data_IF_958823274431
#
_entry.id   IF_958823274431
#
_cell.length_a   1.000
_cell.length_b   1.000
_cell.length_c   1.000
_cell.angle_alpha   90.00
_cell.angle_beta   90.00
_cell.angle_gamma   90.00
#
_symmetry.space_group_name_H-M   'P 1'
#
loop_
_entity.id
_entity.type
_entity.pdbx_description
1 polymer ?
#
# COMPACT_ATOMS: atom_id res chain seq x y z
N UNK A 1 8.38 1.75 6.51
CA UNK A 1 8.00 3.02 6.82
C UNK A 1 9.19 3.51 6.03
N UNK A 2 8.67 4.81 5.10
CA UNK A 2 9.73 5.32 4.23
C UNK A 2 9.07 7.30 5.05
N UNK A 3 10.90 7.77 4.84
CA UNK A 3 10.58 9.12 4.93
C UNK A 3 10.63 10.36 4.30
N UNK A 4 9.29 9.88 3.11
CA UNK A 4 9.14 10.89 2.52
C UNK A 4 8.59 12.17 2.92
N UNK A 5 7.74 12.40 4.03
CA UNK A 5 7.14 13.17 4.21
C UNK A 5 8.46 14.48 4.78
N UNK A 6 9.76 13.71 4.94
CA UNK A 6 10.76 14.55 5.87
C UNK A 6 11.46 15.34 4.40
N UNK A 7 11.13 15.27 3.60
CA UNK A 7 11.79 15.48 2.07
C UNK A 7 10.68 15.73 0.80
N UNK A 8 10.39 16.91 1.28
CA UNK A 8 9.30 17.38 0.09
C UNK A 8 10.18 17.91 -1.44
N UNK A 9 9.62 17.17 -2.49
CA UNK A 9 9.94 17.09 -3.79
C UNK A 9 10.67 16.11 -4.26
N UNK A 10 10.81 15.80 -3.08
CA UNK A 10 11.68 13.75 -3.95
C UNK A 10 10.38 12.96 -4.37
N UNK A 11 10.74 11.77 -5.35
CA UNK A 11 9.81 11.11 -5.82
C UNK A 11 9.63 10.18 -4.83
N UNK A 12 8.18 10.07 -4.30
CA UNK A 12 8.01 8.72 -3.68
C UNK A 12 7.69 7.38 -4.03
N UNK A 13 8.24 7.26 -5.76
CA UNK A 13 8.16 5.76 -6.60
C UNK A 13 8.95 5.31 -5.58
N UNK A 14 8.92 3.91 -5.48
CA UNK A 14 9.76 2.57 -5.30
C UNK A 14 10.87 2.50 -6.18
N UNK A 15 12.64 2.63 -6.05
CA UNK A 15 13.12 2.29 -6.79
C UNK A 15 14.04 0.74 -6.91
N UNK A 16 15.28 0.25 -7.25
CA UNK A 16 15.71 -0.46 -7.35
C UNK A 16 16.87 -0.37 -5.79
N UNK A 17 17.35 0.50 -5.35
CA UNK A 17 17.68 1.55 -4.12
C UNK A 17 16.67 1.27 -3.00
N UNK A 18 17.08 1.05 -2.24
CA UNK A 18 16.19 0.67 -1.04
C UNK A 18 16.01 2.07 -0.13
N UNK A 19 14.78 3.04 -0.26
CA UNK A 19 15.12 3.92 0.74
C UNK A 19 13.96 4.14 2.28
N UNK A 20 13.53 2.83 2.39
CA UNK A 20 13.00 2.39 3.85
C UNK A 20 13.86 2.76 4.85
N UNK A 21 13.22 2.90 6.20
CA UNK A 21 14.08 3.87 7.56
C UNK A 21 14.11 2.89 8.65
N UNK A 22 13.12 1.65 8.13
CA UNK A 22 12.76 0.57 9.49
C UNK A 22 11.26 -0.21 8.75
N UNK A 23 11.03 -1.19 9.84
CA UNK A 23 10.14 -2.20 9.42
C UNK A 23 9.42 -2.20 10.62
N UNK A 24 7.96 -2.70 10.40
CA UNK A 24 7.09 -3.86 11.28
C UNK A 24 7.26 -5.13 10.80
N UNK A 25 6.07 -5.65 12.23
CA UNK A 25 5.53 -7.00 12.19
C UNK A 25 4.39 -7.25 12.16
N UNK A 26 3.26 -7.51 11.42
CA UNK A 26 1.91 -7.83 11.45
C UNK A 26 2.10 -9.37 12.03
N UNK A 27 0.87 -9.68 13.47
CA UNK A 27 0.74 -11.38 13.66
C UNK A 27 -0.72 -11.06 13.67
N UNK A 28 -1.16 -12.32 12.66
CA UNK A 28 -2.65 -12.63 12.95
C UNK A 28 -3.00 -14.68 12.31
N UNK A 29 -3.99 -14.84 12.72
CA UNK A 29 -4.28 -16.27 12.08
C UNK A 29 -4.35 -16.61 11.00
N UNK A 30 -4.45 -15.29 10.02
CA UNK A 30 -4.36 -15.72 8.75
C UNK A 30 -3.66 -14.28 7.86
N UNK A 31 -3.33 -14.55 6.75
CA UNK A 31 -2.60 -13.83 5.74
C UNK A 31 -3.17 -12.33 5.79
N UNK A 32 -4.33 -12.00 5.12
CA UNK A 32 -5.43 -10.97 5.45
C UNK A 32 -5.20 -10.08 6.76
N UNK A 33 -5.40 -10.83 7.82
CA UNK A 33 -4.99 -10.02 8.94
C UNK A 33 -3.41 -9.93 9.66
N UNK A 34 -2.65 -10.32 9.30
CA UNK A 34 -1.21 -10.46 9.93
C UNK A 34 -0.76 -9.00 8.74
N UNK A 35 -1.05 -8.96 7.33
CA UNK A 35 -0.90 -8.03 6.76
C UNK A 35 -1.80 -6.66 7.08
N UNK A 36 -2.93 -6.70 7.19
CA UNK A 36 -3.22 -5.50 8.02
C UNK A 36 -2.90 -5.27 9.06
N UNK A 37 -2.86 -5.61 9.83
CA UNK A 37 -1.75 -5.33 11.27
C UNK A 37 -0.41 -4.86 11.10
N UNK A 38 0.19 -5.36 9.74
CA UNK A 38 1.18 -4.67 9.39
C UNK A 38 1.50 -3.53 8.52
N UNK A 39 0.24 -3.23 7.87
CA UNK A 39 0.00 -1.94 7.24
C UNK A 39 -0.39 -0.54 8.04
N UNK A 40 -1.45 -1.16 9.33
CA UNK A 40 -1.48 -0.71 10.35
C UNK A 40 -0.13 -0.17 11.39
N UNK A 41 0.42 -0.80 11.68
CA UNK A 41 1.95 -0.49 11.98
C UNK A 41 2.72 0.27 11.38
N UNK A 42 2.92 0.47 9.84
CA UNK A 42 3.51 1.09 8.96
C UNK A 42 3.16 2.50 9.13
N UNK A 43 2.03 3.18 9.89
CA UNK A 43 1.08 3.99 9.67
C UNK A 43 0.12 4.27 8.71
N UNK A 44 0.28 2.96 7.90
CA UNK A 44 -1.27 2.77 6.98
C UNK A 44 -2.61 3.10 7.76
N UNK A 45 -3.42 3.88 7.52
CA UNK A 45 -4.75 3.58 7.75
C UNK A 45 -5.72 3.90 6.72
N UNK A 46 -6.50 2.24 6.34
CA UNK A 46 -7.28 1.84 5.17
C UNK A 46 -8.79 2.30 5.07
N UNK A 47 -9.31 3.07 4.64
CA UNK A 47 -10.72 3.64 4.98
C UNK A 47 -11.52 2.31 4.16
N UNK A 48 -12.63 1.51 4.96
CA UNK A 48 -13.56 0.42 4.57
C UNK A 48 -14.39 1.36 3.58
N UNK A 49 -14.44 2.07 3.68
CA UNK A 49 -15.54 2.92 2.63
C UNK A 49 -15.09 3.86 1.86
N UNK A 50 -15.47 4.62 0.38
CA UNK A 50 -15.19 5.89 0.15
C UNK A 50 -14.78 5.55 -1.13
N UNK A 51 -14.17 6.68 -2.00
CA UNK A 51 -13.91 6.28 -3.37
C UNK A 51 -12.22 5.63 -3.52
N UNK A 52 -12.20 5.22 -4.53
CA UNK A 52 -10.67 4.49 -4.78
C UNK A 52 -10.60 5.14 -6.14
N UNK A 53 -8.98 5.74 -6.29
CA UNK A 53 -8.42 6.20 -7.79
C UNK A 53 -7.18 4.99 -7.54
N UNK A 54 -7.97 4.55 -9.26
CA UNK A 54 -6.78 3.66 -9.88
C UNK A 54 -6.27 4.06 -11.35
N UNK A 55 -5.27 4.34 -11.18
CA UNK A 55 -4.26 4.55 -12.32
C UNK A 55 -3.11 3.68 -12.53
N UNK A 56 -3.55 2.51 -13.58
CA UNK A 56 -2.06 1.23 -13.37
C UNK A 56 -1.42 1.85 -15.34
N UNK A 57 -0.19 1.19 -14.84
CA UNK A 57 0.82 0.72 -16.53
C UNK A 57 -0.12 0.32 -17.41
N UNK A 58 -0.31 0.32 -18.95
CA UNK A 58 -1.11 -0.49 -19.94
C UNK A 58 -1.01 -2.18 -19.28
N UNK A 59 0.44 -3.01 -18.75
CA UNK A 59 0.65 -3.97 -18.62
C UNK A 59 -0.28 -4.74 -17.32
N UNK A 60 -0.40 -3.91 -16.16
CA UNK A 60 -0.98 -3.80 -15.09
C UNK A 60 -2.86 -4.07 -15.31
N UNK A 61 -3.40 -3.24 -16.42
CA UNK A 61 -4.76 -2.85 -16.91
C UNK A 61 -4.86 -4.49 -16.62
N UNK A 62 -5.17 -5.24 -17.20
CA UNK A 62 -5.77 -7.18 -16.83
C UNK A 62 -5.96 -7.37 -15.09
N UNK A 63 -4.89 -7.10 -14.89
CA UNK A 63 -4.89 -7.24 -13.01
C UNK A 63 -5.46 -7.04 -12.68
N UNK A 64 -5.38 -5.18 -12.30
CA UNK A 64 -6.12 -4.83 -11.78
C UNK A 64 -8.32 -5.05 -11.72
N UNK A 65 -8.40 -5.46 -13.12
CA UNK A 65 -10.09 -6.17 -12.75
C UNK A 65 -10.18 -6.31 -11.56
N UNK A 66 -10.00 -7.50 -11.54
CA UNK A 66 -10.24 -8.55 -10.33
C UNK A 66 -10.40 -7.64 -8.74
N UNK A 67 -9.24 -6.57 -9.03
CA UNK A 67 -9.27 -6.16 -7.62
C UNK A 67 -9.80 -4.72 -7.49
N UNK A 68 -10.76 -4.53 -8.44
CA UNK A 68 -11.78 -3.24 -8.43
C UNK A 68 -13.02 -4.10 -8.55
N UNK A 69 -13.07 -5.30 -9.05
CA UNK A 69 -14.86 -5.62 -8.95
C UNK A 69 -14.77 -6.32 -7.23
N UNK A 70 -13.31 -6.59 -6.92
CA UNK A 70 -13.68 -6.89 -4.86
C UNK A 70 -13.63 -5.53 -4.27
N UNK A 71 -13.07 -4.75 -4.52
CA UNK A 71 -13.24 -3.22 -4.03
C UNK A 71 -14.19 -2.82 -4.40
N UNK A 72 -15.49 -2.97 -3.97
CA UNK A 72 -16.92 -2.52 -3.62
C UNK A 72 -16.73 -1.18 -2.54
N UNK A 73 -16.93 0.03 -2.72
CA UNK A 73 -17.27 0.69 -1.67
C UNK A 73 -18.22 0.60 -0.66
#
# INVERSE_FOLDING_TARGET
>A
MFPFIKFPGVDTILSPEMRSTGEVMGVGASFGEAYYKAQLGAGERLNPTGKIFLSVREEDKERVIKTAKTSKP
#
